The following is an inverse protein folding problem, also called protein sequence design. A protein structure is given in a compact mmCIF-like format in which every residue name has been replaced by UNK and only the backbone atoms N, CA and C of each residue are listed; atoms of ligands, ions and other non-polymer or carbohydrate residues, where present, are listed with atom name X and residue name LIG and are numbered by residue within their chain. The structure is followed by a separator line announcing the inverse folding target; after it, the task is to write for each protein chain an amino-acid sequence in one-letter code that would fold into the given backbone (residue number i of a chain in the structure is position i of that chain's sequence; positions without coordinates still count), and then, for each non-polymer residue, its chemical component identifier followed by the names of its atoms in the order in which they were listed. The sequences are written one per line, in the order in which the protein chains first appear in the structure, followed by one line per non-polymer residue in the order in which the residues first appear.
data_IF_276000842183
#
_entry.id   IF_276000842183
#
_cell.length_a   1.000
_cell.length_b   1.000
_cell.length_c   1.000
_cell.angle_alpha   90.00
_cell.angle_beta   90.00
_cell.angle_gamma   90.00
#
_symmetry.space_group_name_H-M   'P 1'
#
loop_
_entity.id
_entity.type
_entity.pdbx_description
1 polymer ?
#
# COMPACT_ATOMS: atom_id res chain seq x y z
N UNK A 1 -8.98 -19.77 -3.23
CA UNK A 1 -9.70 -18.46 -2.68
C UNK A 1 -8.66 -17.17 -3.18
N UNK A 2 -8.34 -16.11 -3.57
CA UNK A 2 -7.94 -14.87 -3.37
C UNK A 2 -8.58 -13.93 -2.80
N UNK A 3 -7.82 -13.79 -1.23
CA UNK A 3 -8.33 -12.67 -0.58
C UNK A 3 -8.83 -11.46 -0.97
N UNK A 4 -10.00 -10.66 -0.81
CA UNK A 4 -10.15 -9.80 -1.01
C UNK A 4 -10.04 -8.61 0.09
N UNK A 5 -10.56 -7.35 0.09
CA UNK A 5 -10.79 -6.46 1.14
C UNK A 5 -11.41 -5.40 0.87
N UNK A 6 -12.20 -4.83 1.98
CA UNK A 6 -13.01 -4.02 2.42
C UNK A 6 -12.69 -2.65 1.22
N UNK A 7 -13.12 -1.93 0.62
CA UNK A 7 -13.10 -0.85 0.22
C UNK A 7 -13.73 0.72 1.04
N UNK A 8 -13.23 1.94 0.98
CA UNK A 8 -13.90 2.44 1.88
C UNK A 8 -15.48 2.91 1.63
N UNK A 9 -15.81 2.54 0.53
CA UNK A 9 -17.70 2.11 0.27
C UNK A 9 -18.22 0.88 0.91
N UNK A 10 -17.49 -0.21 1.30
CA UNK A 10 -17.65 -1.19 1.88
C UNK A 10 -17.59 -2.50 0.91
N UNK A 11 -17.56 -2.14 -0.73
CA UNK A 11 -17.36 -3.12 -1.22
C UNK A 11 -16.40 -4.04 -1.40
N UNK A 12 -16.45 -5.38 -1.86
CA UNK A 12 -15.27 -6.01 -2.03
C UNK A 12 -14.22 -5.62 -3.16
N UNK A 13 -13.08 -5.78 -2.61
CA UNK A 13 -12.35 -5.86 -4.48
C UNK A 13 -10.98 -6.27 -4.16
N UNK A 14 -10.35 -6.97 -4.96
CA UNK A 14 -8.53 -7.09 -4.96
C UNK A 14 -7.91 -6.48 -4.00
N UNK A 15 -6.68 -6.70 -3.85
CA UNK A 15 -5.65 -6.27 -2.72
C UNK A 15 -4.65 -5.54 -3.92
N UNK A 16 -3.82 -4.55 -3.19
CA UNK A 16 -3.31 -3.99 -3.77
C UNK A 16 -1.84 -3.59 -3.02
N UNK A 17 -0.44 -3.65 -3.89
CA UNK A 17 0.64 -3.62 -2.91
C UNK A 17 1.26 -2.09 -3.38
N UNK A 18 2.30 -1.65 -2.47
CA UNK A 18 3.10 -1.24 -2.00
C UNK A 18 4.04 -1.66 -1.94
N UNK A 19 5.41 -0.92 -2.11
CA UNK A 19 6.84 -1.58 -1.47
C UNK A 19 7.34 -0.31 -1.31
N UNK A 20 8.37 -0.05 -0.34
CA UNK A 20 9.46 0.50 0.56
C UNK A 20 10.61 -0.11 0.09
N UNK A 21 11.72 0.16 -0.47
CA UNK A 21 13.01 0.09 -1.06
C UNK A 21 13.70 0.68 -0.53
N UNK A 22 15.01 0.04 0.62
CA UNK A 22 16.06 1.05 1.10
C UNK A 22 17.38 0.70 0.61
N UNK A 23 18.06 1.05 0.12
CA UNK A 23 19.17 0.87 -1.09
C UNK A 23 20.43 1.50 0.00
N UNK A 24 21.50 0.89 0.25
CA UNK A 24 23.30 1.65 0.71
C UNK A 24 23.23 2.86 0.19
N UNK A 25 23.74 3.74 1.05
CA UNK A 25 23.59 5.33 0.49
C UNK A 25 24.98 5.17 -0.68
N UNK A 26 24.72 6.09 -1.65
CA UNK A 26 25.10 6.25 -2.89
C UNK A 26 24.34 5.45 -4.47
N UNK A 27 23.73 4.19 -3.77
CA UNK A 27 22.68 3.83 -4.76
C UNK A 27 21.55 4.59 -5.11
N UNK A 28 21.26 4.67 -6.45
CA UNK A 28 20.07 5.42 -6.91
C UNK A 28 19.34 4.60 -7.89
N UNK A 29 18.12 5.41 -7.97
CA UNK A 29 17.56 3.99 -9.18
C UNK A 29 17.83 4.52 -11.13
N UNK A 30 18.34 3.37 -11.45
CA UNK A 30 18.99 3.21 -12.53
C UNK A 30 18.26 4.36 -13.62
N UNK A 31 18.96 5.11 -14.25
CA UNK A 31 18.50 6.01 -15.71
C UNK A 31 17.95 5.29 -16.88
N UNK A 32 16.90 5.51 -17.20
CA UNK A 32 16.10 4.80 -18.25
C UNK A 32 16.85 4.43 -19.24
N UNK A 33 17.79 4.92 -19.79
CA UNK A 33 18.66 4.71 -20.95
C UNK A 33 19.77 3.44 -20.34
N UNK A 34 19.84 3.42 -19.27
CA UNK A 34 20.76 2.23 -18.53
C UNK A 34 19.91 0.74 -18.34
N UNK A 35 18.34 0.48 -18.66
CA UNK A 35 17.82 -0.56 -18.17
C UNK A 35 17.29 -1.04 -19.60
N UNK A 36 17.54 -2.60 -19.39
CA UNK A 36 17.10 -2.89 -21.15
C UNK A 36 15.89 -3.39 -21.57
N UNK A 37 16.04 -3.45 -22.85
CA UNK A 37 13.86 -3.51 -22.83
C UNK A 37 13.66 -4.61 -22.43
N UNK A 38 13.93 -5.65 -22.06
CA UNK A 38 13.52 -7.01 -21.54
C UNK A 38 13.21 -6.75 -19.72
N UNK A 39 14.09 -5.78 -19.40
CA UNK A 39 13.67 -5.06 -17.80
C UNK A 39 12.67 -4.00 -17.66
N UNK A 40 12.93 -3.41 -18.77
CA UNK A 40 11.50 -2.62 -19.11
C UNK A 40 10.43 -2.78 -19.09
N UNK A 41 9.96 -4.14 -19.91
CA UNK A 41 9.03 -4.67 -19.82
C UNK A 41 8.72 -5.44 -19.04
N UNK A 42 9.58 -5.79 -18.25
CA UNK A 42 9.49 -6.63 -16.53
C UNK A 42 8.91 -5.46 -15.57
N UNK A 43 9.38 -4.06 -15.35
CA UNK A 43 9.43 -3.08 -14.63
C UNK A 43 7.84 -2.44 -15.20
N UNK A 44 7.22 -2.47 -16.46
CA UNK A 44 6.05 -2.39 -16.89
C UNK A 44 5.70 -0.96 -16.24
N UNK A 45 4.48 -0.67 -16.04
CA UNK A 45 3.79 0.55 -14.88
C UNK A 45 4.10 0.72 -13.88
N UNK A 46 5.24 0.09 -13.46
CA UNK A 46 5.77 0.79 -12.02
C UNK A 46 6.16 1.90 -11.77
N UNK A 47 5.39 2.51 -11.02
CA UNK A 47 5.88 4.15 -10.43
C UNK A 47 6.72 4.06 -9.25
N UNK A 48 7.81 4.91 -9.65
CA UNK A 48 8.87 4.60 -8.70
C UNK A 48 8.95 6.34 -7.99
N UNK A 49 8.44 6.39 -6.91
CA UNK A 49 8.52 7.63 -6.39
C UNK A 49 9.75 7.79 -5.62
N UNK A 50 10.72 9.12 -5.23
CA UNK A 50 11.95 9.60 -4.59
C UNK A 50 11.53 9.52 -2.91
N UNK A 51 11.47 9.21 -1.81
CA UNK A 51 10.70 8.58 -0.27
C UNK A 51 11.23 10.66 -0.26
N UNK A 52 12.09 11.54 -0.25
CA UNK A 52 12.40 12.80 0.10
C UNK A 52 13.53 13.03 -1.37
N UNK A 53 13.95 14.43 -1.48
CA UNK A 53 14.55 15.01 -2.52
C UNK A 53 16.09 14.65 -1.97
N UNK A 54 16.49 14.60 -1.14
CA UNK A 54 17.86 14.25 -0.83
C UNK A 54 18.29 12.81 -0.50
N UNK A 55 17.51 12.09 0.14
CA UNK A 55 17.92 10.90 0.57
C UNK A 55 17.40 9.64 -1.03
N UNK A 56 17.90 9.98 -2.09
CA UNK A 56 17.69 9.07 -3.09
C UNK A 56 17.75 7.89 -3.61
N UNK A 57 18.53 7.17 -2.23
CA UNK A 57 18.56 5.78 -1.40
C UNK A 57 17.17 4.84 -1.54
N UNK A 58 15.85 5.59 -1.57
CA UNK A 58 14.74 5.46 -0.86
C UNK A 58 13.86 5.68 -1.70
N UNK A 59 12.93 4.19 -2.10
CA UNK A 59 12.18 4.50 -3.18
C UNK A 59 10.57 4.00 -2.80
N UNK A 60 9.76 4.92 -3.10
CA UNK A 60 8.23 3.91 -2.80
C UNK A 60 7.59 4.09 -4.20
N UNK A 61 7.65 2.77 -3.98
CA UNK A 61 6.64 2.03 -5.36
C UNK A 61 5.12 1.60 -5.38
N UNK A 62 4.67 2.44 -5.62
CA UNK A 62 3.11 2.92 -5.51
C UNK A 62 2.20 1.99 -6.17
N UNK A 63 0.90 1.53 -5.14
CA UNK A 63 -0.25 0.74 -5.76
C UNK A 63 -0.19 -0.53 -7.48
N UNK A 64 0.54 -1.58 -6.97
CA UNK A 64 1.05 -2.39 -7.69
C UNK A 64 -0.17 -3.47 -7.84
N UNK A 65 -1.06 -3.93 -8.78
CA UNK A 65 -2.62 -4.66 -8.38
C UNK A 65 -1.89 -5.36 -8.37
N UNK A 66 -2.44 -6.66 -7.42
CA UNK A 66 -2.78 -8.02 -7.13
C UNK A 66 -1.98 -8.81 -6.15
N UNK A 67 -1.51 -8.12 -5.03
CA UNK A 67 -1.23 -8.79 -4.19
C UNK A 67 -0.84 -8.50 -3.04
N UNK A 68 -1.33 -9.56 -2.10
CA UNK A 68 -1.50 -9.85 -0.46
C UNK A 68 -1.72 -8.89 0.68
N UNK A 69 -1.47 -7.03 0.21
CA UNK A 69 -1.44 -6.35 0.94
C UNK A 69 -3.15 -5.26 1.08
N UNK A 70 -2.95 -5.38 2.34
CA UNK A 70 -4.62 -4.63 2.12
C UNK A 70 -4.80 -3.49 2.47
N UNK A 71 -5.83 -2.48 3.02
CA UNK A 71 -5.38 -1.33 3.32
C UNK A 71 -5.55 -1.15 4.98
N UNK A 72 -4.63 -0.05 4.80
CA UNK A 72 -4.31 0.00 6.51
C UNK A 72 -5.74 0.65 7.22
N UNK A 73 -4.98 0.56 8.69
CA UNK A 73 -6.42 0.42 9.56
C UNK A 73 -6.53 1.88 10.50
N UNK A 74 -5.39 2.67 10.06
CA UNK A 74 -5.55 4.07 10.45
C UNK A 74 -5.11 5.32 9.52
N UNK A 75 -6.05 5.86 9.54
CA UNK A 75 -5.71 7.88 8.59
C UNK A 75 -4.55 8.10 9.79
N UNK A 76 -3.77 9.26 8.45
CA UNK A 76 -2.66 9.93 8.83
C UNK A 76 -3.73 11.28 10.25
N UNK A 77 -5.26 11.07 9.56
CA UNK A 77 -5.05 12.14 11.02
C UNK A 77 -5.62 11.56 12.24
N UNK A 78 -5.56 10.21 12.37
CA UNK A 78 -5.89 9.12 13.48
C UNK A 78 -6.97 8.54 13.47
N UNK A 79 -7.61 8.81 12.42
CA UNK A 79 -9.45 8.53 12.29
C UNK A 79 -9.07 7.01 12.22
N UNK A 80 -9.75 5.89 12.62
CA UNK A 80 -9.76 4.52 12.45
C UNK A 80 -10.67 4.34 10.85
N UNK A 81 -9.74 3.43 10.21
CA UNK A 81 -10.73 3.29 8.92
C UNK A 81 -11.94 1.97 9.38
N UNK A 82 -12.33 1.44 8.18
CA UNK A 82 -13.32 0.78 8.23
C UNK A 82 -12.91 -1.04 7.99
N UNK A 83 -11.74 -1.16 7.75
CA UNK A 83 -10.83 -2.35 7.54
C UNK A 83 -10.53 -2.56 9.18
N UNK A 84 -11.07 -2.56 10.23
CA UNK A 84 -10.49 -2.86 11.42
C UNK A 84 -11.63 -3.61 12.61
N UNK A 85 -11.43 -4.23 13.47
CA UNK A 85 -12.15 -5.04 14.64
C UNK A 85 -12.98 -3.64 15.73
N UNK A 86 -14.09 -3.72 15.37
CA UNK A 86 -14.79 -2.72 16.57
C UNK A 86 -14.95 -3.67 18.13
N UNK A 87 -14.74 -3.02 19.25
CA UNK A 87 -15.35 -3.40 20.25
C UNK A 87 -15.79 -2.87 20.92
N UNK A 88 -16.88 -3.95 22.03
CA UNK A 88 -17.84 -2.94 22.40
C UNK A 88 -16.95 -1.83 23.84
N UNK A 89 -17.88 -0.60 23.63
CA UNK A 89 -17.18 0.39 24.62
C UNK A 89 -17.33 0.50 25.96
N UNK A 90 -18.56 -0.62 25.62
CA UNK A 90 -19.31 -0.64 27.71
C UNK A 90 -19.93 -2.10 27.60
N UNK A 91 -19.74 -2.94 28.88
CA UNK A 91 -20.05 -3.88 29.21
C UNK A 91 -21.63 -4.02 29.71
N UNK A 92 -22.23 -3.87 28.77
CA UNK A 92 -23.86 -4.07 28.85
C UNK A 92 -24.45 -5.09 27.71
N UNK A 93 -25.94 -5.38 27.60
CA UNK A 93 -26.29 -5.65 26.96
C UNK A 93 -26.93 -4.82 25.65
N UNK A 94 -26.52 -5.92 24.63
CA UNK A 94 -27.11 -5.14 23.48
C UNK A 94 -28.61 -4.81 22.86
N UNK A 95 -28.86 -3.57 23.00
CA UNK A 95 -30.39 -3.03 22.62
C UNK A 95 -31.04 -2.67 21.40
N UNK A 96 -29.68 -2.35 20.68
CA UNK A 96 -29.88 -1.43 19.51
C UNK A 96 -28.82 -2.40 18.13
N UNK A 97 -29.17 -2.82 17.17
CA UNK A 97 -28.37 -2.90 15.92
C UNK A 97 -29.11 -2.02 14.65
N UNK A 98 -27.79 -1.82 13.83
CA UNK A 98 -28.30 -1.01 13.05
C UNK A 98 -27.55 -1.31 11.81
#
# INVERSE_FOLDING_TARGET
MQPKQVLANGKKRALNVGVVIILQEGFELAPPDCISPEMKEKIGNLSFQHYCSTKKNILVIGLVLGRNKGRGQIYPDRNKSNNIIYNATIIDIVSKTI
#
